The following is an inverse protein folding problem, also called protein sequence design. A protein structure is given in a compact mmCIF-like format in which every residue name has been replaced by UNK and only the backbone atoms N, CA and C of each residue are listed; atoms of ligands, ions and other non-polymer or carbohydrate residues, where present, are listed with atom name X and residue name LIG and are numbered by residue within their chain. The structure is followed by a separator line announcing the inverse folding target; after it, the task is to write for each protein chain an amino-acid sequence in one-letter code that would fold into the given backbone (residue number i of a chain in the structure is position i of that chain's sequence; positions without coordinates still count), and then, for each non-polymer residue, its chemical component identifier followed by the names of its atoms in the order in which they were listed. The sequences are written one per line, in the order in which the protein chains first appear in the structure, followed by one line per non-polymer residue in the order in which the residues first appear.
data_IF_964626529415
#
_entry.id   IF_964626529415
#
_cell.length_a   1.000
_cell.length_b   1.000
_cell.length_c   1.000
_cell.angle_alpha   90.00
_cell.angle_beta   90.00
_cell.angle_gamma   90.00
#
_symmetry.space_group_name_H-M   'P 1'
#
loop_
_entity.id
_entity.type
_entity.pdbx_description
1 polymer ?
#
# COMPACT_ATOMS: atom_id res chain seq x y z
N UNK A 1 -44.08 26.28 -17.63
CA UNK A 1 -44.35 25.39 -16.16
C UNK A 1 -43.69 23.40 -16.96
N UNK A 2 -44.51 23.17 -17.93
CA UNK A 2 -44.15 21.77 -18.29
C UNK A 2 -42.66 21.82 -19.00
N UNK A 3 -41.77 22.58 -19.94
CA UNK A 3 -40.55 22.97 -20.15
C UNK A 3 -39.50 23.04 -19.35
N UNK A 4 -39.92 23.78 -17.59
CA UNK A 4 -38.75 24.08 -16.39
C UNK A 4 -38.86 22.38 -15.95
N UNK A 5 -39.99 21.27 -16.19
CA UNK A 5 -40.05 20.19 -15.14
C UNK A 5 -39.14 19.20 -16.11
N UNK A 6 -39.10 19.32 -17.33
CA UNK A 6 -38.30 18.74 -18.45
C UNK A 6 -36.52 18.97 -18.31
N UNK A 7 -36.19 20.17 -17.82
CA UNK A 7 -34.91 20.76 -17.85
C UNK A 7 -34.29 20.20 -16.41
N UNK A 8 -35.27 20.54 -15.62
CA UNK A 8 -35.15 19.91 -14.38
C UNK A 8 -34.50 18.16 -14.12
N UNK A 9 -35.62 17.38 -15.04
CA UNK A 9 -35.08 16.36 -14.89
C UNK A 9 -34.14 15.88 -16.04
N UNK A 10 -33.56 16.45 -16.89
CA UNK A 10 -32.84 16.24 -17.21
C UNK A 10 -31.31 16.39 -16.16
N UNK A 11 -31.11 17.37 -15.64
CA UNK A 11 -29.86 18.02 -14.71
C UNK A 11 -29.63 17.06 -13.68
N UNK A 12 -30.87 16.09 -12.94
CA UNK A 12 -30.34 15.25 -12.54
C UNK A 12 -30.21 13.77 -12.43
N UNK A 13 -30.11 13.59 -13.61
CA UNK A 13 -30.00 12.23 -14.89
C UNK A 13 -28.25 12.33 -14.96
N UNK A 14 -27.74 13.38 -15.04
CA UNK A 14 -26.31 13.94 -15.15
C UNK A 14 -25.60 13.60 -14.14
N UNK A 15 -25.73 13.73 -12.83
CA UNK A 15 -25.09 13.63 -11.32
C UNK A 15 -25.31 11.94 -10.88
N UNK A 16 -25.45 11.25 -11.65
CA UNK A 16 -25.28 9.79 -11.27
C UNK A 16 -23.70 9.15 -11.60
N UNK A 17 -23.11 10.41 -12.59
CA UNK A 17 -21.32 9.72 -12.60
C UNK A 17 -21.03 10.43 -11.31
N UNK A 18 -19.64 10.42 -11.05
CA UNK A 18 -19.27 10.88 -9.87
C UNK A 18 -19.57 10.51 -8.19
N UNK A 19 -19.40 9.46 -7.77
CA UNK A 19 -17.59 9.73 -7.30
C UNK A 19 -17.16 8.27 -7.19
N UNK A 20 -17.82 7.13 -7.05
CA UNK A 20 -16.89 5.85 -6.85
C UNK A 20 -17.97 5.02 -7.93
N UNK A 21 -17.03 4.36 -8.95
CA UNK A 21 -18.08 3.23 -9.62
C UNK A 21 -17.92 2.05 -8.73
N UNK A 22 -19.53 1.39 -9.15
CA UNK A 22 -19.35 -0.23 -8.13
C UNK A 22 -18.55 -1.26 -9.11
N UNK A 23 -17.73 -1.51 -8.25
CA UNK A 23 -16.70 -2.71 -8.95
C UNK A 23 -15.86 -1.96 -8.92
N UNK A 24 -14.94 -1.12 -8.63
CA UNK A 24 -13.47 -1.13 -9.03
C UNK A 24 -12.60 -2.17 -8.10
N UNK A 25 -11.44 -2.55 -8.37
CA UNK A 25 -10.81 -2.96 -7.52
C UNK A 25 -10.11 -2.47 -6.32
N UNK A 26 -9.94 -3.31 -4.92
CA UNK A 26 -9.37 -2.25 -3.95
C UNK A 26 -7.79 -1.81 -4.60
N UNK A 27 -7.61 -1.00 -4.13
CA UNK A 27 -6.93 0.13 -4.63
C UNK A 27 -5.03 -0.49 -4.07
N UNK A 28 -4.39 -0.31 -4.22
CA UNK A 28 -2.78 -1.24 -4.65
C UNK A 28 -2.59 -0.64 -2.69
N UNK A 29 -1.80 -1.05 -2.10
CA UNK A 29 -0.93 -1.13 -0.49
C UNK A 29 -0.35 0.43 -0.53
N UNK A 30 0.35 1.18 -1.49
CA UNK A 30 0.94 2.11 -1.77
C UNK A 30 -0.08 3.25 -2.05
N UNK A 31 -1.12 3.02 -2.42
CA UNK A 31 -2.08 4.32 -2.96
C UNK A 31 -2.70 4.82 -1.91
N UNK A 32 -2.88 3.97 -0.68
CA UNK A 32 -4.23 4.09 0.31
C UNK A 32 -2.69 4.87 1.58
N UNK A 33 -1.57 4.85 1.53
CA UNK A 33 -0.83 5.63 2.56
C UNK A 33 -0.58 6.96 1.67
N UNK A 34 -0.49 8.02 2.43
CA UNK A 34 -0.04 9.43 2.23
C UNK A 34 0.54 10.03 2.90
N UNK A 35 1.55 11.29 2.75
CA UNK A 35 2.37 12.02 3.73
C UNK A 35 2.64 13.37 3.05
N UNK A 36 2.16 14.69 3.65
CA UNK A 36 2.45 16.07 2.55
C UNK A 36 4.19 15.45 2.43
N UNK A 37 4.07 16.06 0.88
CA UNK A 37 5.16 16.31 0.01
C UNK A 37 6.25 14.93 -0.30
N UNK A 38 5.13 13.79 0.06
CA UNK A 38 6.09 12.23 -0.39
C UNK A 38 5.41 11.99 -1.46
N UNK A 39 6.27 11.87 -2.75
CA UNK A 39 6.06 11.04 -4.20
C UNK A 39 5.76 9.37 -3.67
N UNK A 40 5.06 8.98 -4.71
CA UNK A 40 4.89 7.62 -4.47
C UNK A 40 5.95 6.86 -4.30
N UNK A 41 7.41 7.09 -5.25
CA UNK A 41 8.07 6.10 -5.07
C UNK A 41 8.66 6.29 -3.53
N UNK A 42 8.13 7.23 -3.08
CA UNK A 42 8.72 7.46 -1.54
C UNK A 42 8.02 6.46 -0.71
N UNK A 43 6.50 6.43 -0.72
CA UNK A 43 5.47 5.52 0.06
C UNK A 43 5.57 4.32 -0.30
N UNK A 44 5.98 3.52 -1.42
CA UNK A 44 7.07 2.41 -1.84
C UNK A 44 8.18 2.24 -1.09
N UNK A 45 8.65 2.91 -0.98
CA UNK A 45 10.43 2.77 -0.31
C UNK A 45 10.17 2.66 1.03
N UNK A 46 8.80 3.64 1.76
CA UNK A 46 8.87 3.61 3.39
C UNK A 46 8.17 2.07 3.33
N UNK A 47 7.07 1.47 2.49
CA UNK A 47 6.82 0.55 3.17
C UNK A 47 7.50 -0.83 2.89
N UNK A 48 8.35 -0.58 2.08
CA UNK A 48 9.60 -1.89 2.19
C UNK A 48 10.40 -1.86 3.12
N UNK A 49 10.50 -0.41 3.76
CA UNK A 49 11.53 -0.09 4.86
C UNK A 49 10.83 -0.21 6.66
N UNK A 50 9.35 -0.10 5.88
CA UNK A 50 8.79 -0.90 7.37
C UNK A 50 7.92 -1.94 7.21
N UNK A 51 9.09 -2.72 6.56
CA UNK A 51 9.09 -4.56 6.35
C UNK A 51 7.57 -5.12 5.69
N UNK A 52 6.49 -4.26 4.52
CA UNK A 52 5.86 -4.71 3.81
C UNK A 52 6.57 -5.60 2.85
N UNK A 53 6.03 -6.90 2.49
CA UNK A 53 7.04 -7.89 1.44
C UNK A 53 6.50 -7.19 0.44
N UNK A 54 5.72 -6.36 -0.09
CA UNK A 54 5.60 -5.91 -1.39
C UNK A 54 4.80 -4.69 -1.20
N UNK A 55 5.16 -3.56 -1.72
CA UNK A 55 4.40 -2.34 -1.98
C UNK A 55 3.30 -2.28 -2.76
N UNK A 56 2.73 -3.06 -3.29
CA UNK A 56 1.51 -2.98 -3.88
C UNK A 56 0.56 -3.98 -3.21
N UNK A 57 0.90 -5.20 -2.52
CA UNK A 57 -0.18 -6.23 -1.90
C UNK A 57 0.64 -6.66 -0.64
N UNK A 58 -0.33 -6.86 0.40
CA UNK A 58 -0.18 -6.84 1.59
C UNK A 58 -1.06 -8.21 2.19
N UNK A 59 -0.95 -9.65 1.54
CA UNK A 59 -1.16 -10.26 2.25
C UNK A 59 -0.06 -11.31 3.17
N UNK A 60 -0.27 -11.27 4.06
CA UNK A 60 0.36 -11.54 5.39
C UNK A 60 -0.21 -11.59 6.77
N UNK A 61 0.23 -12.36 7.58
CA UNK A 61 -0.76 -12.35 9.20
C UNK A 61 -0.80 -10.90 9.47
N UNK A 62 -1.95 -10.88 10.21
CA UNK A 62 -2.61 -9.58 10.73
C UNK A 62 -1.64 -8.66 11.59
N UNK A 63 -1.05 -9.34 12.72
CA UNK A 63 0.21 -8.88 13.00
C UNK A 63 1.56 -8.30 12.60
N UNK A 64 1.49 -8.77 11.62
CA UNK A 64 2.85 -8.43 11.01
C UNK A 64 2.30 -7.61 10.24
N UNK A 65 1.37 -6.85 9.32
CA UNK A 65 0.48 -5.75 8.78
C UNK A 65 0.49 -4.98 9.67
N UNK A 66 -0.06 -5.00 11.22
CA UNK A 66 -0.12 -4.10 11.82
C UNK A 66 1.21 -3.44 12.60
N UNK A 67 2.50 -4.10 12.52
CA UNK A 67 3.45 -4.43 12.46
C UNK A 67 4.05 -2.50 11.64
N UNK A 68 4.05 -2.96 10.15
CA UNK A 68 4.32 -2.25 8.86
C UNK A 68 3.33 -0.82 9.22
N UNK A 69 2.59 -0.97 9.27
CA UNK A 69 1.21 0.10 9.42
C UNK A 69 1.60 0.60 10.94
N UNK A 70 1.89 0.64 11.91
CA UNK A 70 2.41 1.22 13.18
C UNK A 70 3.55 1.72 12.94
N UNK A 71 4.65 1.26 11.94
CA UNK A 71 5.93 2.25 11.50
C UNK A 71 5.68 3.08 10.55
N UNK A 72 4.93 2.84 9.85
CA UNK A 72 4.17 3.90 8.70
C UNK A 72 4.08 5.43 9.28
N UNK A 73 3.00 5.00 10.33
CA UNK A 73 2.53 5.57 11.40
C UNK A 73 3.49 6.87 12.07
N UNK A 74 4.05 5.81 12.73
CA UNK A 74 5.34 6.80 13.78
C UNK A 74 5.94 7.55 12.55
N UNK A 75 6.28 7.07 11.25
CA UNK A 75 7.08 8.27 10.29
C UNK A 75 6.36 8.93 9.44
N UNK A 76 4.98 9.20 10.20
CA UNK A 76 4.24 10.43 10.05
C UNK A 76 3.85 10.16 8.59
N UNK A 77 3.57 8.74 8.40
CA UNK A 77 2.23 8.55 7.40
C UNK A 77 1.37 8.15 7.63
N UNK A 78 -0.15 8.57 6.77
CA UNK A 78 -1.37 8.41 7.13
C UNK A 78 -2.18 7.40 6.46
N UNK A 79 -2.99 6.97 6.61
CA UNK A 79 -4.34 6.37 5.39
C UNK A 79 -5.10 6.95 5.51
N UNK A 80 -6.19 7.53 5.12
CA UNK A 80 -7.76 7.96 5.03
C UNK A 80 -8.67 7.03 5.28
N UNK A 81 -9.50 7.92 6.35
CA UNK A 81 -10.42 8.39 7.44
C UNK A 81 -11.42 5.97 7.16
N UNK A 82 -11.79 5.98 5.57
CA UNK A 82 -12.19 4.39 5.40
C UNK A 82 -11.59 3.73 4.92
N UNK A 83 -10.09 4.05 5.41
CA UNK A 83 -9.18 2.56 5.68
C UNK A 83 -8.98 2.62 7.37
N UNK A 84 -9.26 1.50 8.02
CA UNK A 84 -9.30 1.28 9.64
C UNK A 84 -7.98 0.51 9.16
N UNK A 85 -6.86 1.22 10.39
CA UNK A 85 -5.60 0.10 10.88
C UNK A 85 -5.97 -1.30 11.20
N UNK A 86 -5.26 -1.94 11.59
CA UNK A 86 -5.19 -3.60 11.23
C UNK A 86 -5.11 -3.51 12.64
N UNK A 87 -4.45 -2.54 13.68
CA UNK A 87 -4.89 -1.70 15.54
C UNK A 87 -6.25 -1.91 15.71
N UNK A 88 -7.02 -0.89 15.17
CA UNK A 88 -8.03 -0.51 15.38
C UNK A 88 -9.41 -1.93 15.15
N UNK A 89 -8.95 -2.80 14.04
CA UNK A 89 -9.59 -3.56 13.97
C UNK A 89 -9.38 -5.21 14.59
N UNK A 90 -8.42 -5.13 15.18
CA UNK A 90 -7.55 -6.37 16.11
C UNK A 90 -6.74 -5.95 16.99
N UNK A 91 -7.64 -5.03 17.71
CA UNK A 91 -6.89 -4.31 19.32
C UNK A 91 -5.79 -5.41 20.18
N UNK A 92 -5.82 -6.92 20.10
CA UNK A 92 -5.68 -7.46 20.48
C UNK A 92 -4.27 -8.31 20.31
N UNK A 93 -4.19 -7.83 18.81
CA UNK A 93 -2.46 -8.37 18.42
C UNK A 93 -1.30 -7.72 19.18
N UNK A 94 -0.57 -8.71 19.10
CA UNK A 94 1.00 -8.22 20.10
C UNK A 94 1.26 -7.31 19.89
N UNK A 95 1.53 -6.67 18.42
CA UNK A 95 2.36 -5.16 18.13
C UNK A 95 1.01 -4.23 18.65
N UNK A 96 0.22 -4.45 18.77
CA UNK A 96 -0.84 -2.93 19.29
C UNK A 96 -1.56 -3.10 20.89
N UNK A 97 -0.42 -3.81 21.12
CA UNK A 97 -0.56 -3.19 22.99
C UNK A 97 0.08 -2.21 23.20
N UNK A 98 -0.31 -1.38 24.27
CA UNK A 98 0.25 -0.36 24.85
C UNK A 98 1.97 -0.46 25.63
N UNK A 99 2.39 0.47 25.15
CA UNK A 99 4.42 0.29 25.30
C UNK A 99 5.08 -0.39 24.59
N UNK A 100 4.33 -1.05 22.96
CA UNK A 100 5.10 -1.63 22.03
C UNK A 100 5.84 -0.22 21.06
N UNK A 101 6.88 0.17 21.02
CA UNK A 101 7.43 0.74 20.01
C UNK A 101 7.65 0.32 18.92
N UNK A 102 6.79 1.26 17.77
CA UNK A 102 6.78 0.57 16.40
C UNK A 102 8.33 0.69 15.76
N UNK A 103 9.07 -0.16 14.79
CA UNK A 103 10.02 -0.32 14.25
C UNK A 103 10.23 1.23 13.11
N UNK A 104 11.67 1.70 13.08
CA UNK A 104 11.91 2.97 12.24
C UNK A 104 11.89 2.47 11.23
N UNK A 105 11.64 2.84 9.72
CA UNK A 105 11.92 2.45 8.34
C UNK A 105 13.67 2.68 8.33
N UNK A 106 13.86 1.41 7.74
CA UNK A 106 14.70 0.99 7.78
C UNK A 106 15.28 0.93 5.68
N UNK A 107 16.50 1.77 5.47
CA UNK A 107 16.93 1.47 3.96
C UNK A 107 17.60 0.17 3.95
N UNK A 108 18.24 -0.48 4.74
CA UNK A 108 19.05 -2.00 4.76
C UNK A 108 18.02 -2.92 4.59
N UNK A 109 16.75 -2.74 5.51
CA UNK A 109 15.64 -3.74 5.19
C UNK A 109 15.49 -3.71 3.98
N UNK A 110 14.53 -2.36 3.27
CA UNK A 110 14.06 -2.29 2.01
C UNK A 110 15.36 -3.32 1.18
N UNK A 111 16.58 -2.80 0.79
CA UNK A 111 17.22 -3.26 -0.19
C UNK A 111 17.59 -4.60 -0.07
N UNK A 112 17.65 -5.27 1.48
CA UNK A 112 17.30 -6.81 1.49
C UNK A 112 16.02 -7.76 1.76
N UNK A 113 15.33 -6.78 1.39
CA UNK A 113 14.12 -7.66 1.05
C UNK A 113 13.67 -8.73 -0.06
N UNK A 114 13.26 -9.59 0.19
CA UNK A 114 12.96 -10.62 -1.18
C UNK A 114 12.55 -10.27 -2.18
N UNK A 115 11.62 -8.66 -2.42
CA UNK A 115 11.00 -8.51 -3.47
C UNK A 115 12.61 -7.39 -4.34
N UNK A 116 13.11 -6.95 -3.59
CA UNK A 116 14.06 -6.34 -4.40
C UNK A 116 15.11 -6.89 -4.87
N UNK A 117 15.79 -8.07 -3.64
CA UNK A 117 16.41 -9.18 -3.85
C UNK A 117 16.45 -9.79 -4.98
N UNK A 118 15.09 -10.20 -5.74
CA UNK A 118 14.79 -11.01 -6.48
C UNK A 118 15.07 -10.16 -7.91
N UNK A 119 14.61 -8.23 -7.87
CA UNK A 119 15.34 -7.30 -8.75
C UNK A 119 16.70 -7.52 -9.33
N UNK A 120 17.72 -7.82 -8.52
CA UNK A 120 19.15 -7.73 -8.71
C UNK A 120 19.74 -9.34 -8.39
N UNK A 121 19.24 -10.15 -8.11
CA UNK A 121 19.45 -11.53 -8.21
C UNK A 121 18.68 -12.79 -9.20
N UNK A 122 18.58 -12.98 -10.53
CA UNK A 122 17.85 -13.89 -11.12
C UNK A 122 18.31 -15.28 -10.51
N UNK A 123 19.58 -15.86 -9.74
CA UNK A 123 19.58 -17.01 -9.41
C UNK A 123 17.98 -17.01 -8.11
N UNK A 124 18.42 -16.23 -7.47
CA UNK A 124 17.71 -15.59 -6.02
C UNK A 124 16.01 -15.68 -6.43
N UNK A 125 15.62 -15.10 -7.84
CA UNK A 125 14.46 -14.42 -7.99
C UNK A 125 13.92 -16.25 -8.50
N UNK A 126 14.44 -17.09 -9.41
CA UNK A 126 14.09 -18.17 -10.11
C UNK A 126 13.94 -19.00 -8.73
N UNK A 127 14.24 -19.31 -7.86
CA UNK A 127 14.32 -20.41 -6.58
C UNK A 127 13.21 -20.00 -5.83
N UNK A 128 12.70 -18.68 -5.54
CA UNK A 128 11.91 -18.27 -4.48
C UNK A 128 10.57 -18.09 -5.29
N UNK A 129 10.37 -17.39 -6.27
CA UNK A 129 8.85 -16.97 -6.92
C UNK A 129 8.23 -18.64 -7.41
N UNK A 130 6.77 -18.53 -7.68
CA UNK A 130 6.26 -19.52 -7.82
C UNK A 130 6.26 -19.56 -9.14
N UNK A 131 6.55 -18.83 -10.47
CA UNK A 131 6.78 -18.54 -11.61
C UNK A 131 8.18 -18.09 -12.32
N UNK A 132 9.24 -19.28 -12.34
CA UNK A 132 10.78 -18.86 -12.56
C UNK A 132 10.66 -18.09 -13.69
N UNK A 133 9.71 -18.71 -15.42
CA UNK A 133 9.73 -17.56 -16.46
C UNK A 133 9.69 -16.08 -15.78
N UNK A 134 8.90 -15.65 -14.83
CA UNK A 134 8.70 -14.05 -15.08
C UNK A 134 10.06 -13.63 -14.45
N UNK A 135 11.15 -14.42 -14.17
CA UNK A 135 11.75 -13.53 -13.65
C UNK A 135 13.06 -13.46 -15.22
N UNK A 136 12.88 -12.14 -15.29
CA UNK A 136 13.50 -11.42 -16.46
C UNK A 136 14.78 -10.57 -16.20
N UNK A 137 15.76 -10.95 -16.96
CA UNK A 137 16.69 -9.71 -16.88
C UNK A 137 16.17 -8.35 -17.39
N UNK A 138 16.40 -7.01 -16.85
CA UNK A 138 15.91 -6.07 -16.88
C UNK A 138 16.56 -4.71 -15.84
N UNK A 139 16.07 -3.50 -15.83
CA UNK A 139 16.66 -2.24 -14.93
C UNK A 139 16.18 -2.55 -13.33
N UNK A 140 16.60 -2.36 -12.75
CA UNK A 140 15.94 -2.93 -10.96
C UNK A 140 14.85 -1.60 -10.71
N UNK A 141 14.24 -1.77 -10.29
CA UNK A 141 12.66 -0.85 -10.18
C UNK A 141 13.06 0.09 -8.99
N UNK A 142 12.89 1.53 -9.36
CA UNK A 142 13.65 2.33 -8.51
C UNK A 142 13.22 2.35 -7.26
N UNK A 143 12.22 1.67 -6.67
CA UNK A 143 11.76 1.65 -5.42
C UNK A 143 12.92 0.49 -4.74
N UNK A 144 13.99 0.00 -5.38
CA UNK A 144 14.86 -0.79 -4.95
C UNK A 144 16.76 -0.34 -4.69
N UNK A 145 16.37 1.08 -5.63
CA UNK A 145 17.56 1.82 -5.53
C UNK A 145 17.76 2.08 -4.36
N UNK A 146 19.21 2.07 -3.54
CA UNK A 146 19.70 3.47 -2.93
C UNK A 146 18.46 4.27 -2.78
#
# INVERSE_FOLDING_TARGET
MRTLSLILLLATSLSACYANPPFQPPPFNFEIWQKPGASILQVKKALLECGAPHPQDDERPANQRAETQNCLIAAGYRMPKQYPSQCTLQPDLPTCQSGVIPPSPSTERRLNSDYCRAGRDMQFCRRTVSNPSACTAGPVVPECLP
#
